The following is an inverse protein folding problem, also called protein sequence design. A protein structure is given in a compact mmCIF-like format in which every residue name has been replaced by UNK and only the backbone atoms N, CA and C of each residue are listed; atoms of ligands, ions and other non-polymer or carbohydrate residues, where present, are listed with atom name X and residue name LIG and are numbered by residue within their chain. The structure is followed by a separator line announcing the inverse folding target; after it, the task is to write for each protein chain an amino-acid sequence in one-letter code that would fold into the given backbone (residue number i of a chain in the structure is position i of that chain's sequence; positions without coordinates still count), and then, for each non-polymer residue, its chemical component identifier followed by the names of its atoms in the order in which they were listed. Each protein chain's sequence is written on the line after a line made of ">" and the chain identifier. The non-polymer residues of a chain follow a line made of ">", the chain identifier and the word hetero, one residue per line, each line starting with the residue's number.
data_IF_961986592085
#
_entry.id   IF_961986592085
#
_cell.length_a   1.000
_cell.length_b   1.000
_cell.length_c   1.000
_cell.angle_alpha   90.00
_cell.angle_beta   90.00
_cell.angle_gamma   90.00
#
_symmetry.space_group_name_H-M   'P 1'
#
loop_
_entity.id
_entity.type
_entity.pdbx_description
1 polymer ?
#
# COMPACT_ATOMS: atom_id res chain seq x y z
N UNK A 1 -10.16 -7.29 3.15
CA UNK A 1 -10.12 -7.04 4.79
C UNK A 1 -9.74 -7.99 5.44
N UNK A 2 -8.85 -7.25 6.34
CA UNK A 2 -8.38 -8.18 7.57
C UNK A 2 -8.98 -7.75 9.21
N UNK A 3 -9.34 -6.43 9.12
CA UNK A 3 -10.04 -5.53 9.89
C UNK A 3 -10.80 -4.61 9.85
N UNK A 4 -12.06 -4.83 10.25
CA UNK A 4 -13.35 -3.46 9.21
C UNK A 4 -14.05 -3.29 10.50
N UNK A 5 -14.24 -1.86 10.77
CA UNK A 5 -15.45 -1.57 11.93
C UNK A 5 -16.44 -0.93 10.55
N UNK A 6 -17.61 -1.63 11.39
CA UNK A 6 -19.09 -0.82 10.93
C UNK A 6 -19.77 -0.55 11.81
N UNK A 7 -19.72 1.02 11.76
CA UNK A 7 -21.26 1.31 12.45
C UNK A 7 -22.26 1.33 12.02
N UNK A 8 -23.29 0.82 12.88
CA UNK A 8 -25.09 0.46 12.66
C UNK A 8 -25.29 2.12 12.73
N UNK A 9 -26.11 2.23 11.78
CA UNK A 9 -26.89 3.74 12.06
C UNK A 9 -27.97 4.31 13.07
N UNK A 10 -28.42 2.94 13.14
CA UNK A 10 -28.94 3.24 14.09
C UNK A 10 -29.00 1.46 15.21
N UNK A 11 -29.27 1.25 16.48
CA UNK A 11 -29.61 -0.25 17.32
C UNK A 11 -30.35 -0.89 16.75
N UNK A 12 -29.43 -2.35 16.41
CA UNK A 12 -30.36 -3.00 15.64
C UNK A 12 -30.37 -4.90 17.05
N UNK A 13 -30.99 -5.39 16.78
CA UNK A 13 -31.55 -6.87 17.77
C UNK A 13 -30.55 -7.95 16.84
N UNK A 14 -30.94 -7.37 15.31
CA UNK A 14 -30.22 -8.62 14.25
C UNK A 14 -29.49 -8.12 13.65
N UNK A 15 -28.30 -8.47 13.03
CA UNK A 15 -26.97 -8.17 12.29
C UNK A 15 -27.00 -9.33 11.29
N UNK A 16 -27.25 -9.17 10.13
CA UNK A 16 -27.00 -9.93 8.81
C UNK A 16 -25.44 -9.77 7.97
N UNK A 17 -24.09 -10.57 8.21
CA UNK A 17 -23.32 -10.29 7.50
C UNK A 17 -24.09 -11.13 5.97
N UNK A 18 -23.44 -10.41 4.46
CA UNK A 18 -23.56 -10.90 3.31
C UNK A 18 -23.09 -10.87 3.14
N UNK A 19 -22.22 -11.99 1.63
CA UNK A 19 -21.10 -12.12 0.37
C UNK A 19 -21.88 -11.46 -0.70
N UNK A 20 -21.68 -10.87 -1.43
CA UNK A 20 -22.12 -10.37 -2.52
C UNK A 20 -21.52 -10.08 -3.17
N UNK A 21 -21.24 -11.20 -3.96
CA UNK A 21 -20.23 -11.81 -5.52
C UNK A 21 -20.73 -12.83 -6.15
N UNK A 22 -20.37 -12.00 -7.53
CA UNK A 22 -21.08 -13.07 -8.69
C UNK A 22 -20.51 -14.28 -8.65
N UNK A 23 -18.90 -14.25 -7.98
CA UNK A 23 -18.49 -15.50 -8.26
C UNK A 23 -18.70 -16.28 -6.25
N UNK A 24 -18.86 -17.89 -6.82
CA UNK A 24 -18.22 -18.26 -5.38
C UNK A 24 -17.05 -18.21 -4.63
N UNK A 25 -17.49 -17.46 -3.63
CA UNK A 25 -16.88 -16.62 -2.61
C UNK A 25 -16.54 -17.50 -1.44
N UNK A 26 -15.82 -17.74 -0.42
CA UNK A 26 -16.00 -17.76 0.84
C UNK A 26 -15.38 -16.78 2.29
N UNK A 27 -16.46 -16.65 2.75
CA UNK A 27 -15.76 -15.50 3.99
C UNK A 27 -15.54 -16.10 5.10
N UNK A 28 -14.58 -16.06 5.63
CA UNK A 28 -13.31 -16.52 6.90
C UNK A 28 -13.52 -15.20 7.60
N UNK A 29 -14.55 -15.17 8.81
CA UNK A 29 -14.62 -14.69 10.23
C UNK A 29 -13.62 -15.62 10.83
N UNK A 30 -12.58 -14.42 11.73
CA UNK A 30 -11.94 -15.29 13.18
C UNK A 30 -12.30 -14.87 13.90
N UNK A 31 -12.45 -13.60 13.91
CA UNK A 31 -13.61 -12.91 15.78
C UNK A 31 -14.40 -12.03 14.97
N UNK A 32 -15.90 -12.06 15.75
CA UNK A 32 -16.41 -10.96 15.55
C UNK A 32 -17.08 -10.07 16.88
N UNK A 33 -16.49 -9.16 16.88
CA UNK A 33 -17.39 -8.15 17.82
C UNK A 33 -18.47 -7.44 18.06
N UNK A 34 -19.05 -7.48 18.64
CA UNK A 34 -20.32 -6.56 18.98
C UNK A 34 -20.54 -5.72 20.03
N UNK A 35 -19.97 -3.79 20.03
CA UNK A 35 -19.88 -3.66 20.74
C UNK A 35 -21.21 -2.44 20.93
N UNK A 36 -21.67 -1.68 21.91
CA UNK A 36 -23.15 -0.99 22.65
C UNK A 36 -22.50 -0.15 21.70
N UNK A 37 -23.49 1.35 22.10
CA UNK A 37 -23.01 2.55 22.23
C UNK A 37 -22.48 3.01 22.81
N UNK A 38 -21.61 3.90 23.20
CA UNK A 38 -20.89 4.62 23.80
C UNK A 38 -18.98 4.97 23.30
N UNK A 39 -17.97 5.15 23.60
CA UNK A 39 -16.85 5.04 23.11
C UNK A 39 -16.15 3.68 22.71
N UNK A 40 -15.40 3.57 21.99
CA UNK A 40 -14.51 2.29 20.99
C UNK A 40 -13.15 2.21 21.96
N UNK A 41 -13.17 0.78 21.98
CA UNK A 41 -12.24 0.33 22.87
C UNK A 41 -11.11 1.29 21.90
N UNK A 42 -9.64 1.14 22.80
CA UNK A 42 -8.48 1.61 21.59
C UNK A 42 -7.60 0.98 21.01
N UNK A 43 -8.26 -0.88 21.26
CA UNK A 43 -7.78 -1.45 19.79
C UNK A 43 -9.01 -1.67 18.71
N UNK A 44 -9.82 -0.61 18.92
CA UNK A 44 -10.33 -0.97 17.32
C UNK A 44 -9.73 -0.07 16.12
N UNK A 45 -9.40 -0.22 15.29
CA UNK A 45 -9.01 0.27 14.25
C UNK A 45 -10.14 0.89 13.22
N UNK A 46 -10.62 1.58 13.37
CA UNK A 46 -11.09 2.31 12.41
C UNK A 46 -10.84 3.31 11.45
N UNK A 47 -10.62 2.34 10.24
CA UNK A 47 -9.92 2.67 9.01
C UNK A 47 -11.02 3.65 8.14
N UNK A 48 -10.07 4.08 8.00
CA UNK A 48 -11.17 5.71 6.63
C UNK A 48 -10.37 4.88 5.32
N UNK A 49 -11.25 5.84 3.86
CA UNK A 49 -11.13 5.50 2.64
C UNK A 49 -9.55 6.21 2.48
N UNK A 50 -8.36 5.50 1.26
CA UNK A 50 -7.07 5.80 0.94
C UNK A 50 -7.69 7.49 0.49
N UNK A 51 -6.71 8.71 0.45
CA UNK A 51 -6.56 9.57 0.34
C UNK A 51 -7.07 9.76 -1.28
N UNK A 52 -7.77 10.81 -1.46
CA UNK A 52 -8.03 10.84 -3.32
C UNK A 52 -6.92 11.50 -3.91
N UNK A 53 -5.83 12.81 -3.42
CA UNK A 53 -4.58 13.04 -3.19
C UNK A 53 -3.77 12.85 -2.43
N UNK A 54 -2.42 13.10 -2.91
CA UNK A 54 -1.27 12.60 -1.67
C UNK A 54 -0.28 14.06 -1.50
N UNK A 55 -0.16 14.01 -0.64
CA UNK A 55 1.46 15.34 -0.45
C UNK A 55 2.48 14.21 -0.70
N UNK A 56 2.30 13.19 -0.08
CA UNK A 56 3.39 12.57 -0.06
C UNK A 56 2.88 10.86 -0.49
N UNK A 57 3.57 10.31 -1.00
CA UNK A 57 3.43 9.05 -1.58
C UNK A 57 5.11 8.10 -1.37
N UNK A 58 4.38 7.12 -0.09
CA UNK A 58 5.55 6.40 0.43
C UNK A 58 5.11 4.97 -1.09
N UNK A 59 6.78 4.57 -1.76
CA UNK A 59 6.37 3.36 -2.14
C UNK A 59 7.36 2.34 -1.35
N UNK A 60 6.59 1.36 -0.63
CA UNK A 60 7.11 -0.03 -0.12
C UNK A 60 7.32 -1.12 -1.05
N UNK A 61 8.14 -2.21 -1.08
CA UNK A 61 8.19 -3.09 -1.74
C UNK A 61 7.43 -4.42 -1.19
N UNK A 62 7.55 -4.61 0.62
CA UNK A 62 7.29 -5.53 1.25
C UNK A 62 6.34 -5.07 2.39
N UNK A 63 5.08 -5.98 2.82
CA UNK A 63 4.90 -5.35 4.73
C UNK A 63 6.11 -5.67 5.13
N UNK A 64 6.39 -4.64 6.07
CA UNK A 64 7.36 -4.15 6.77
C UNK A 64 8.69 -3.21 6.38
N UNK A 65 8.60 -3.60 5.07
CA UNK A 65 9.89 -1.91 5.02
C UNK A 65 9.27 -1.15 5.42
N UNK A 66 7.62 -0.45 5.38
CA UNK A 66 7.83 0.68 5.37
C UNK A 66 8.16 1.20 7.20
N UNK A 67 8.18 -0.19 8.38
CA UNK A 67 8.43 0.05 9.27
C UNK A 67 10.18 0.53 9.54
N UNK A 68 10.59 -0.50 8.59
CA UNK A 68 12.11 -0.83 8.59
C UNK A 68 12.91 0.72 8.16
N UNK A 69 12.28 0.84 6.97
CA UNK A 69 13.17 1.96 6.38
C UNK A 69 12.28 3.67 6.14
N UNK A 70 11.20 3.56 6.04
CA UNK A 70 10.22 4.42 6.65
C UNK A 70 9.71 5.02 7.90
N UNK A 71 9.69 4.31 8.78
CA UNK A 71 9.46 3.71 10.11
C UNK A 71 9.26 5.81 10.81
N UNK A 72 10.53 6.39 10.50
CA UNK A 72 10.59 7.52 11.11
C UNK A 72 10.18 8.97 9.92
N UNK A 73 10.11 8.45 9.24
CA UNK A 73 9.65 9.71 8.27
C UNK A 73 7.70 9.21 7.90
N UNK A 74 7.05 8.26 7.98
CA UNK A 74 5.93 8.38 7.74
C UNK A 74 4.99 8.52 9.10
N UNK A 75 5.13 8.20 10.39
CA UNK A 75 4.85 9.58 11.21
C UNK A 75 5.24 11.16 11.57
N UNK A 76 6.75 11.61 11.35
CA UNK A 76 6.70 12.75 11.01
C UNK A 76 5.72 13.24 10.13
N UNK A 77 5.20 12.70 8.77
CA UNK A 77 5.21 13.19 7.80
C UNK A 77 3.07 13.47 8.35
N UNK A 78 2.67 12.26 8.48
CA UNK A 78 1.25 11.70 8.28
C UNK A 78 0.88 12.58 10.15
N UNK A 79 1.87 12.66 10.93
CA UNK A 79 1.32 12.86 12.53
C UNK A 79 1.50 14.15 12.32
N UNK A 80 3.01 14.57 12.69
CA UNK A 80 3.41 15.70 13.34
C UNK A 80 3.33 16.38 12.35
N UNK A 81 3.26 16.87 11.08
CA UNK A 81 2.93 17.38 9.54
C UNK A 81 1.68 17.31 9.38
N UNK A 82 0.95 16.72 9.69
CA UNK A 82 -0.36 16.87 9.04
C UNK A 82 -0.88 16.47 7.86
N UNK A 83 0.16 15.76 7.19
CA UNK A 83 0.22 16.03 5.31
C UNK A 83 -0.37 14.55 4.92
N UNK A 84 -1.07 14.84 3.82
CA UNK A 84 -1.44 14.07 3.28
C UNK A 84 -0.74 12.80 2.83
N UNK A 85 -0.28 11.64 3.38
CA UNK A 85 0.56 10.53 3.18
C UNK A 85 -0.58 9.17 2.55
N UNK A 86 -0.03 9.01 1.41
CA UNK A 86 -0.77 7.66 1.06
C UNK A 86 0.89 6.53 1.17
N UNK A 87 0.14 5.28 1.26
CA UNK A 87 1.65 4.35 1.57
C UNK A 87 0.81 3.15 0.53
N UNK A 88 1.70 2.81 -0.70
CA UNK A 88 1.47 2.12 -1.07
C UNK A 88 2.39 1.04 -1.57
N UNK A 89 2.36 -0.50 -1.11
CA UNK A 89 3.12 -1.82 -1.32
C UNK A 89 2.91 -2.71 -2.51
N UNK A 90 4.15 -3.07 -3.16
CA UNK A 90 4.33 -3.41 -4.14
C UNK A 90 3.63 -5.12 -4.30
N UNK A 91 3.87 -5.69 -3.47
CA UNK A 91 3.49 -6.64 -3.12
C UNK A 91 2.69 -7.14 -1.70
N UNK A 92 1.63 -8.26 -1.44
CA UNK A 92 1.47 -8.75 -0.54
C UNK A 92 1.43 -10.02 -0.45
N UNK A 93 2.18 -10.93 0.19
CA UNK A 93 2.53 -12.31 0.60
C UNK A 93 1.49 -13.33 0.78
N UNK A 94 0.67 -12.85 2.32
CA UNK A 94 -0.42 -13.59 2.65
C UNK A 94 -1.02 -12.36 3.69
N UNK A 95 -1.87 -13.62 3.87
CA UNK A 95 -3.00 -12.53 4.81
C UNK A 95 -2.37 -11.99 6.38
N UNK A 96 -1.25 -12.73 7.16
CA UNK A 96 -0.91 -12.30 8.15
C UNK A 96 0.12 -11.30 7.94
N UNK A 97 0.59 -11.27 6.76
CA UNK A 97 1.79 -10.33 6.91
C UNK A 97 0.68 -9.07 6.54
N UNK A 98 -0.41 -8.93 5.94
CA UNK A 98 -1.84 -7.95 5.01
C UNK A 98 -1.88 -7.08 6.88
N UNK A 99 -2.25 -7.86 7.95
CA UNK A 99 -2.65 -7.93 9.22
C UNK A 99 -1.16 -7.20 9.40
N UNK A 100 0.15 -7.31 9.80
CA UNK A 100 1.15 -7.00 10.38
C UNK A 100 1.13 -5.09 9.99
N UNK A 101 1.02 -5.29 7.88
CA UNK A 101 1.07 -3.73 7.68
C UNK A 101 0.20 -2.91 8.20
N UNK A 102 -1.23 -3.47 8.21
CA UNK A 102 -2.56 -2.62 8.98
C UNK A 102 -1.88 -2.51 10.26
N UNK A 103 -1.63 -2.84 10.92
CA UNK A 103 -1.24 -2.95 12.29
C UNK A 103 0.17 -1.97 12.59
N UNK A 104 1.14 -1.70 11.43
CA UNK A 104 2.31 -1.14 11.53
C UNK A 104 1.94 0.19 11.46
N UNK A 105 1.34 0.47 10.35
CA UNK A 105 0.61 1.54 9.82
C UNK A 105 -0.14 2.36 11.26
N UNK A 106 -0.88 1.79 11.52
CA UNK A 106 -1.83 2.47 12.82
C UNK A 106 -0.98 2.59 13.97
N UNK A 107 0.01 2.10 14.24
CA UNK A 107 1.36 2.55 15.18
C UNK A 107 1.64 3.55 14.79
N UNK A 108 1.84 3.88 13.84
CA UNK A 108 2.88 5.01 13.09
C UNK A 108 1.70 5.83 12.49
N UNK A 109 0.14 6.02 12.99
CA UNK A 109 -0.64 7.16 12.80
C UNK A 109 -1.88 7.04 11.69
N UNK A 110 -0.94 6.35 11.08
CA UNK A 110 -1.58 6.12 9.22
C UNK A 110 -2.88 5.74 9.97
N UNK A 111 -4.37 6.45 9.27
CA UNK A 111 -5.92 6.09 9.67
C UNK A 111 -6.49 5.64 8.49
N UNK A 112 -5.92 5.93 7.04
CA UNK A 112 -6.12 5.43 5.64
C UNK A 112 -5.80 4.47 5.42
N UNK A 113 -6.55 3.47 4.79
CA UNK A 113 -6.39 2.04 3.96
C UNK A 113 -4.99 2.43 3.11
N UNK A 114 -3.78 1.75 3.45
CA UNK A 114 -3.01 1.48 2.25
C UNK A 114 -3.38 0.91 0.67
N UNK A 115 -2.48 1.57 -0.02
CA UNK A 115 -2.98 0.85 -1.87
C UNK A 115 -2.00 -0.74 -1.35
N UNK A 116 -2.47 -1.53 -1.77
CA UNK A 116 -1.87 -2.92 -2.00
C UNK A 116 -1.91 -3.41 -3.44
N UNK A 117 -0.74 -3.26 -4.13
CA UNK A 117 -0.19 -4.39 -5.16
C UNK A 117 -0.40 -5.40 -5.63
N UNK A 118 -1.26 -6.18 -6.32
CA UNK A 118 -0.69 -7.84 -6.53
C UNK A 118 -0.08 -8.29 -7.74
N UNK A 119 0.99 -8.40 -6.70
CA UNK A 119 2.38 -8.80 -7.33
C UNK A 119 3.42 -9.66 -6.57
N UNK A 120 3.91 -10.31 -6.95
CA UNK A 120 4.47 -11.85 -6.41
C UNK A 120 5.73 -11.35 -5.45
N UNK A 121 5.70 -11.49 -4.33
CA UNK A 121 6.81 -11.38 -3.46
C UNK A 121 8.29 -12.78 -4.33
N UNK A 122 9.17 -11.92 -4.62
CA UNK A 122 10.17 -13.01 -5.03
C UNK A 122 11.41 -12.55 -4.31
N UNK A 123 12.13 -13.59 -4.22
CA UNK A 123 13.86 -13.11 -4.09
C UNK A 123 14.66 -13.48 -5.19
N UNK A 124 14.45 -12.30 -6.10
CA UNK A 124 15.66 -12.39 -7.49
C UNK A 124 16.82 -12.25 -7.03
N UNK A 125 17.54 -13.09 -8.41
CA UNK A 125 19.12 -12.99 -8.48
C UNK A 125 19.88 -11.90 -9.20
N UNK A 126 19.15 -10.99 -9.38
CA UNK A 126 19.29 -9.47 -10.45
C UNK A 126 17.91 -8.66 -10.99
N UNK A 127 18.21 -7.23 -11.22
CA UNK A 127 17.47 -6.62 -11.38
C UNK A 127 16.30 -7.05 -12.79
N UNK A 128 17.03 -7.56 -13.71
CA UNK A 128 16.21 -8.58 -14.90
C UNK A 128 15.25 -9.83 -14.54
N UNK A 129 16.03 -10.42 -13.59
CA UNK A 129 14.84 -11.51 -12.73
C UNK A 129 13.88 -10.72 -11.90
N UNK A 130 14.14 -9.97 -11.44
CA UNK A 130 12.80 -8.81 -10.44
C UNK A 130 11.68 -8.77 -11.27
N UNK A 131 12.25 -8.03 -12.38
CA UNK A 131 11.15 -7.50 -13.43
C UNK A 131 10.57 -8.22 -13.99
N UNK A 132 11.09 -9.64 -14.65
CA UNK A 132 10.92 -11.06 -15.21
C UNK A 132 9.38 -11.48 -14.51
N UNK A 133 9.84 -11.84 -13.02
CA UNK A 133 8.71 -12.33 -11.49
C UNK A 133 7.77 -11.08 -11.09
N UNK A 134 7.66 -10.33 -11.73
CA UNK A 134 6.88 -9.17 -11.83
C UNK A 134 5.96 -9.36 -12.88
N UNK A 135 6.27 -9.86 -13.86
CA UNK A 135 5.66 -9.94 -15.01
C UNK A 135 6.26 -8.61 -16.45
N UNK A 136 7.37 -8.15 -15.84
CA UNK A 136 7.92 -7.33 -16.64
C UNK A 136 7.80 -5.88 -16.43
N UNK A 137 8.96 -5.20 -17.14
CA UNK A 137 9.06 -3.52 -16.80
C UNK A 137 7.75 -2.84 -17.12
N UNK A 138 7.51 -3.10 -17.88
CA UNK A 138 6.01 -2.60 -18.32
C UNK A 138 4.84 -2.46 -17.54
N UNK A 139 4.67 -3.83 -17.00
CA UNK A 139 3.45 -3.81 -15.90
C UNK A 139 3.65 -2.98 -14.62
N UNK A 140 5.04 -2.96 -13.97
CA UNK A 140 5.50 -2.45 -13.29
C UNK A 140 5.62 -0.86 -13.32
N UNK A 141 5.79 -0.39 -14.14
CA UNK A 141 5.55 1.18 -14.61
C UNK A 141 4.43 1.22 -14.95
N UNK A 142 3.88 0.48 -15.38
CA UNK A 142 2.33 0.87 -15.35
C UNK A 142 1.40 1.03 -14.62
N UNK A 143 1.35 0.49 -13.14
CA UNK A 143 1.00 0.03 -11.73
C UNK A 143 1.81 1.69 -11.06
N UNK A 144 3.10 2.27 -11.23
CA UNK A 144 3.60 3.09 -10.69
C UNK A 144 2.61 4.56 -11.21
N UNK A 145 2.73 4.08 -12.29
CA UNK A 145 2.70 5.30 -13.10
C UNK A 145 0.80 5.77 -12.68
N UNK A 146 -0.10 4.43 -12.74
CA UNK A 146 -1.46 4.62 -12.45
C UNK A 146 -1.21 5.37 -10.91
N UNK A 147 -0.01 4.82 -9.82
CA UNK A 147 -0.42 5.52 -8.81
C UNK A 147 -0.30 7.07 -8.93
N UNK A 148 0.76 7.62 -9.45
CA UNK A 148 1.16 8.84 -9.63
C UNK A 148 -0.25 9.54 -10.16
N UNK A 149 -0.46 9.30 -11.53
CA UNK A 149 -2.08 9.33 -11.44
C UNK A 149 -3.10 9.99 -10.84
N UNK A 150 -3.09 9.05 -10.43
CA UNK A 150 -4.75 8.71 -9.16
C UNK A 150 -3.89 9.79 -7.82
N UNK A 151 -3.21 9.72 -7.35
CA UNK A 151 -2.68 10.19 -6.10
C UNK A 151 -1.68 11.49 -6.53
N UNK A 152 -0.95 11.75 -7.78
CA UNK A 152 -0.89 12.86 -7.92
C UNK A 152 0.38 14.19 -7.01
N UNK A 153 1.21 13.12 -6.44
CA UNK A 153 1.98 13.13 -4.66
C UNK A 153 3.02 14.48 -5.21
N UNK A 154 3.03 15.15 -4.40
CA UNK A 154 4.31 15.80 -4.87
C UNK A 154 5.51 15.66 -3.89
N UNK A 155 5.96 14.43 -3.45
CA UNK A 155 6.49 14.18 -2.93
C UNK A 155 6.49 12.55 -3.66
N UNK A 156 7.55 11.35 -3.71
CA UNK A 156 7.83 9.84 -3.94
C UNK A 156 8.59 9.71 -2.90
N UNK A 157 8.37 9.09 -2.35
CA UNK A 157 10.02 8.29 -1.23
C UNK A 157 9.51 6.77 -1.62
N UNK A 158 10.65 6.25 -2.06
CA UNK A 158 10.74 5.06 -2.09
C UNK A 158 12.23 4.41 -1.74
N UNK A 159 12.37 3.09 -1.87
CA UNK A 159 13.10 2.22 -1.32
C UNK A 159 14.90 2.94 -1.95
N UNK A 160 16.16 2.06 -1.54
CA UNK A 160 16.99 2.65 -2.24
C UNK A 160 17.45 2.25 -3.09
N UNK A 161 18.08 3.21 -4.00
CA UNK A 161 18.86 2.14 -5.75
C UNK A 161 19.40 0.86 -5.61
N UNK A 162 20.11 0.78 -4.48
CA UNK A 162 21.13 -0.31 -4.47
C UNK A 162 20.22 -1.48 -3.56
N UNK A 163 18.77 -1.12 -3.34
CA UNK A 163 17.80 -1.93 -2.50
C UNK A 163 18.43 -2.18 -1.25
N UNK A 164 18.57 -1.21 -0.66
CA UNK A 164 19.39 -1.21 1.26
C UNK A 164 20.52 -2.30 1.66
N UNK A 165 19.89 -3.57 1.34
CA UNK A 165 21.03 -4.79 1.52
C UNK A 165 20.95 -5.67 0.37
N UNK A 166 20.68 -5.01 -1.11
CA UNK A 166 20.75 -5.41 -2.29
C UNK A 166 19.67 -6.14 -2.50
N UNK A 167 18.65 -6.28 -1.73
CA UNK A 167 17.15 -6.93 -2.69
C UNK A 167 16.90 -6.43 -3.98
N UNK A 168 16.60 -7.25 -4.76
CA UNK A 168 16.49 -7.26 -6.06
C UNK A 168 15.42 -6.31 -7.01
N UNK A 169 13.86 -6.59 -6.13
CA UNK A 169 12.96 -6.10 -5.95
C UNK A 169 12.57 -4.89 -5.16
N UNK A 170 13.17 -4.17 -4.51
CA UNK A 170 13.62 -2.79 -3.46
C UNK A 170 14.09 -1.88 -4.74
N UNK A 171 15.42 -2.41 -5.93
CA UNK A 171 15.91 -1.89 -6.62
C UNK A 171 14.77 -1.66 -7.70
N UNK A 172 14.03 -2.75 -8.16
CA UNK A 172 13.35 -2.87 -9.17
C UNK A 172 12.23 -1.22 -8.91
N UNK A 173 11.83 -1.34 -7.84
CA UNK A 173 10.17 -0.21 -7.52
C UNK A 173 11.36 1.24 -7.51
N UNK A 174 12.79 1.29 -6.98
CA UNK A 174 13.32 2.43 -6.97
C UNK A 174 14.11 2.73 -8.24
N UNK A 175 13.65 1.95 -9.25
CA UNK A 175 14.31 2.31 -10.56
C UNK A 175 13.36 2.03 -11.46
N UNK A 176 11.91 1.76 -10.99
CA UNK A 176 10.47 1.98 -11.94
C UNK A 176 10.23 3.74 -11.40
N UNK A 177 10.37 3.98 -9.76
CA UNK A 177 9.81 4.68 -9.62
C UNK A 177 10.65 6.32 -10.05
N UNK A 178 11.61 6.39 -10.55
CA UNK A 178 12.63 7.12 -10.60
C UNK A 178 12.50 7.37 -12.59
N UNK A 179 12.41 6.13 -13.51
CA UNK A 179 12.20 6.58 -14.51
C UNK A 179 10.75 7.10 -15.12
N UNK A 180 9.76 6.91 -14.45
CA UNK A 180 8.38 7.00 -14.33
C UNK A 180 8.08 8.50 -13.87
N UNK A 181 8.57 9.09 -13.23
CA UNK A 181 9.02 10.52 -13.16
C UNK A 181 9.38 11.68 -13.90
N UNK A 182 10.53 10.87 -14.30
CA UNK A 182 11.62 11.47 -15.81
C UNK A 182 10.61 11.60 -16.67
N UNK A 183 10.29 10.71 -17.38
CA UNK A 183 9.34 9.88 -18.30
C UNK A 183 7.70 10.93 -18.23
N UNK A 184 7.58 11.36 -17.16
CA UNK A 184 6.11 12.17 -17.11
C UNK A 184 6.32 13.43 -17.39
N UNK A 185 7.78 14.15 -17.27
CA UNK A 185 8.47 15.30 -17.11
C UNK A 185 8.56 15.82 -18.46
N UNK A 186 8.75 14.94 -19.33
CA UNK A 186 9.29 15.17 -20.37
C UNK A 186 8.09 14.97 -21.36
N UNK A 187 6.77 14.55 -20.72
CA UNK A 187 5.82 14.04 -22.02
C UNK A 187 6.37 12.67 -22.57
N UNK A 188 7.14 12.01 -22.17
CA UNK A 188 7.26 10.63 -22.46
C UNK A 188 6.71 9.48 -21.99
N UNK A 189 5.89 8.49 -22.14
CA UNK A 189 5.28 7.27 -21.77
C UNK A 189 6.02 6.47 -21.29
N UNK A 190 6.77 6.11 -20.32
CA UNK A 190 7.15 5.49 -19.41
C UNK A 190 7.56 4.12 -20.25
N UNK A 191 6.25 3.80 -20.79
CA UNK A 191 6.58 1.87 -21.63
C UNK A 191 6.71 2.30 -23.05
N UNK A 192 7.41 3.19 -23.20
CA UNK A 192 8.53 3.39 -24.37
C UNK A 192 9.87 2.46 -24.66
N UNK A 193 9.78 1.94 -25.53
CA UNK A 193 11.64 1.60 -25.76
C UNK A 193 12.64 2.70 -26.01
N UNK A 194 13.29 2.68 -25.13
CA UNK A 194 14.13 4.19 -25.32
C UNK A 194 13.96 5.37 -24.37
N UNK A 195 13.19 5.29 -23.50
CA UNK A 195 13.20 6.40 -22.58
C UNK A 195 14.71 6.20 -21.94
N UNK A 196 15.65 6.81 -21.74
CA UNK A 196 17.01 5.84 -20.85
C UNK A 196 16.82 7.30 -19.36
#
# INVERSE_FOLDING_TARGET
>A
FLHAYVALPQPAQHVRLAVTSEKKTALRINDLFVLSEGDLPDWVQVWQPTEEKADILFLSTHPDDELIFFGGAIPTYAVEQQRKVVVAYFSRSNTTRSSELLNGLWHMGVRTYPVIGNFKDSYAKNLKAAYKSAGGKGKVNEWIVGLYRQYKPEVVVTQDTNGEYGHKQHMMIADAAQNCIASHQDGISCNQPGAR
#
